data_IF_726856068818
#
_entry.id   IF_726856068818
#
_cell.length_a   1.000
_cell.length_b   1.000
_cell.length_c   1.000
_cell.angle_alpha   90.00
_cell.angle_beta   90.00
_cell.angle_gamma   90.00
#
_symmetry.space_group_name_H-M   'P 1'
#
loop_
_entity.id
_entity.type
_entity.pdbx_description
1 polymer ?
#
# COMPACT_ATOMS: atom_id res chain seq x y z
N UNK A 1 -14.32 -6.91 -6.34
CA UNK A 1 -14.38 -7.28 -5.08
C UNK A 1 -14.55 -9.09 -5.04
N UNK A 2 -15.41 -9.63 -5.82
CA UNK A 2 -15.84 -10.89 -5.67
C UNK A 2 -15.17 -11.70 -6.67
N UNK A 3 -13.63 -11.07 -7.67
CA UNK A 3 -12.90 -11.31 -7.73
C UNK A 3 -11.56 -12.28 -6.90
N UNK A 4 -11.12 -10.77 -6.15
CA UNK A 4 -10.21 -11.75 -5.25
C UNK A 4 -10.65 -12.30 -3.74
N UNK A 5 -11.78 -12.58 -3.45
CA UNK A 5 -12.41 -13.51 -2.85
C UNK A 5 -12.49 -14.82 -3.18
N UNK A 6 -12.39 -14.70 -4.96
CA UNK A 6 -12.49 -16.28 -5.50
C UNK A 6 -11.29 -16.75 -5.82
N UNK A 7 -10.07 -15.82 -5.95
CA UNK A 7 -8.68 -16.28 -6.38
C UNK A 7 -7.57 -16.14 -5.26
N UNK A 8 -8.37 -16.23 -4.21
CA UNK A 8 -7.40 -15.85 -2.69
C UNK A 8 -6.39 -16.94 -2.85
N UNK A 9 -6.42 -17.98 -2.91
CA UNK A 9 -5.51 -19.16 -2.40
C UNK A 9 -4.33 -19.26 -4.05
N UNK A 10 -5.06 -18.90 -5.18
CA UNK A 10 -4.31 -18.56 -6.56
C UNK A 10 -3.27 -17.30 -6.22
N UNK A 11 -3.91 -16.45 -5.85
CA UNK A 11 -3.01 -14.86 -5.34
C UNK A 11 -1.90 -15.60 -4.59
N UNK A 12 -2.16 -15.63 -3.13
CA UNK A 12 -0.97 -16.55 -2.12
C UNK A 12 -0.30 -16.83 -2.96
N UNK A 13 -0.24 -18.21 -3.73
CA UNK A 13 0.83 -19.23 -4.42
C UNK A 13 1.67 -18.59 -5.08
N UNK A 14 1.06 -17.23 -5.64
CA UNK A 14 1.85 -16.37 -6.81
C UNK A 14 2.43 -15.20 -5.91
N UNK A 15 2.01 -14.44 -4.64
CA UNK A 15 2.66 -13.40 -4.70
C UNK A 15 2.61 -13.44 -2.84
N UNK A 16 3.36 -14.62 -2.63
CA UNK A 16 3.76 -14.58 -1.26
C UNK A 16 4.80 -14.07 -0.90
N UNK A 17 6.00 -14.21 -2.42
CA UNK A 17 7.12 -13.93 -2.05
C UNK A 17 7.24 -12.45 -2.48
N UNK A 18 8.23 -11.56 -1.79
CA UNK A 18 7.89 -9.86 -2.36
C UNK A 18 9.03 -9.43 -2.37
N UNK A 19 10.32 -10.60 -2.52
CA UNK A 19 11.55 -10.11 -2.90
C UNK A 19 12.36 -9.06 -3.76
N UNK A 20 10.97 -8.83 -4.72
CA UNK A 20 11.18 -7.51 -5.52
C UNK A 20 11.04 -6.50 -4.72
N UNK A 21 10.55 -5.95 -4.03
CA UNK A 21 10.11 -5.11 -3.20
C UNK A 21 10.76 -4.53 -1.93
N UNK A 22 11.47 -5.66 -1.43
CA UNK A 22 12.08 -5.80 0.21
C UNK A 22 13.19 -4.63 0.56
N UNK A 23 13.61 -3.46 -0.17
CA UNK A 23 14.30 -2.92 -0.22
C UNK A 23 13.58 -1.20 0.00
N UNK A 24 12.55 -1.24 -0.69
CA UNK A 24 11.27 -0.26 -0.40
C UNK A 24 10.89 -0.09 0.93
N UNK A 25 10.63 -1.97 1.57
CA UNK A 25 9.97 -2.08 2.87
C UNK A 25 11.03 -2.09 4.02
N UNK A 26 12.35 -2.50 3.37
CA UNK A 26 13.34 -1.55 4.28
C UNK A 26 13.47 0.05 4.76
N UNK A 27 13.19 0.92 3.61
CA UNK A 27 13.23 2.09 4.03
C UNK A 27 11.93 2.53 4.70
N UNK A 28 10.98 2.14 4.53
CA UNK A 28 9.89 1.60 5.40
C UNK A 28 9.95 1.81 6.71
N UNK A 29 10.39 0.52 7.20
CA UNK A 29 10.45 0.29 8.54
C UNK A 29 11.89 0.62 9.02
N UNK A 30 13.08 1.67 8.91
CA UNK A 30 13.77 1.86 8.98
C UNK A 30 13.45 3.50 9.73
N UNK A 31 12.53 4.25 9.09
CA UNK A 31 12.27 5.30 9.63
C UNK A 31 10.79 5.32 10.44
N UNK A 32 10.86 4.05 11.12
CA UNK A 32 9.62 3.90 11.96
C UNK A 32 10.33 3.66 13.21
N UNK A 33 11.09 4.42 14.08
CA UNK A 33 11.97 4.52 15.25
C UNK A 33 10.71 3.61 16.45
N UNK A 34 9.95 4.12 16.63
CA UNK A 34 9.01 4.23 17.84
C UNK A 34 9.13 2.11 17.60
N UNK A 35 9.26 1.63 18.91
CA UNK A 35 9.30 0.04 19.89
C UNK A 35 7.72 -0.06 19.70
N UNK A 36 7.05 -0.75 19.16
CA UNK A 36 5.80 -1.52 19.44
C UNK A 36 4.69 -0.53 18.46
N UNK A 37 5.24 0.64 17.27
CA UNK A 37 4.20 1.18 16.63
C UNK A 37 3.09 0.41 15.99
N UNK A 38 2.13 1.23 15.65
CA UNK A 38 1.24 0.91 15.07
C UNK A 38 1.11 1.03 14.16
N UNK A 39 0.98 -0.09 12.71
CA UNK A 39 1.21 -0.36 11.49
C UNK A 39 -0.25 -1.08 10.99
N UNK A 40 -0.92 0.20 9.65
CA UNK A 40 -2.24 0.19 9.37
C UNK A 40 -1.32 -1.00 7.76
N UNK A 41 -1.68 -1.93 7.78
CA UNK A 41 -1.60 -2.55 6.44
C UNK A 41 -2.95 -2.49 5.64
N UNK A 42 -2.96 -1.94 4.36
CA UNK A 42 -4.37 -1.22 3.53
C UNK A 42 -4.59 -2.27 2.36
N UNK A 43 -5.62 -3.01 2.15
CA UNK A 43 -5.41 -4.00 0.56
C UNK A 43 -4.61 -5.10 1.30
N UNK A 44 -4.26 -5.73 2.58
CA UNK A 44 -3.23 -6.26 3.17
C UNK A 44 -3.37 -7.88 2.08
N UNK A 45 -4.14 -7.65 1.43
CA UNK A 45 -4.42 -9.41 0.47
C UNK A 45 -4.20 -10.35 1.47
N UNK A 46 -3.26 -11.88 1.08
CA UNK A 46 -2.82 -12.47 1.69
C UNK A 46 -2.12 -12.63 3.09
N UNK A 47 -2.02 -11.22 3.53
CA UNK A 47 -1.00 -10.79 4.77
C UNK A 47 0.77 -11.03 4.12
N UNK A 48 1.05 -10.75 2.99
CA UNK A 48 2.61 -10.96 2.40
C UNK A 48 3.31 -9.87 2.88
N UNK A 49 2.92 -8.27 2.81
CA UNK A 49 3.94 -7.23 3.29
C UNK A 49 3.70 -7.79 4.71
N UNK A 50 2.65 -7.68 5.10
CA UNK A 50 2.95 -7.99 6.69
C UNK A 50 3.33 -8.96 7.55
N UNK A 51 3.37 -10.46 6.94
CA UNK A 51 4.48 -11.13 6.84
C UNK A 51 6.04 -10.55 6.92
N UNK A 52 6.78 -10.01 5.81
CA UNK A 52 8.24 -9.14 5.98
C UNK A 52 7.59 -8.17 6.74
N UNK A 53 6.79 -7.63 6.92
CA UNK A 53 7.16 -6.30 8.17
C UNK A 53 7.35 -6.82 9.35
N UNK A 54 6.85 -8.24 9.83
CA UNK A 54 7.06 -8.71 10.98
C UNK A 54 8.07 -9.51 10.93
N UNK A 55 8.80 -10.26 10.05
CA UNK A 55 10.20 -10.72 10.19
C UNK A 55 11.17 -9.45 10.45
N UNK A 56 11.27 -8.14 10.03
CA UNK A 56 12.30 -7.37 10.53
C UNK A 56 11.69 -6.86 11.88
N UNK A 57 10.67 -6.29 11.85
CA UNK A 57 10.09 -5.64 13.23
C UNK A 57 8.96 -6.32 13.65
N UNK A 58 9.50 -7.43 14.72
CA UNK A 58 8.37 -8.35 15.07
C UNK A 58 8.02 -7.55 16.28
N UNK A 59 8.17 -6.45 16.72
CA UNK A 59 7.93 -5.33 17.41
C UNK A 59 6.48 -4.81 17.09
N UNK A 60 6.21 -4.87 15.82
CA UNK A 60 5.54 -3.85 15.24
C UNK A 60 3.91 -4.55 15.65
N UNK A 61 2.49 -3.28 15.51
CA UNK A 61 1.48 -3.79 15.97
C UNK A 61 0.57 -3.42 14.67
N UNK A 62 0.37 -4.60 14.16
CA UNK A 62 -0.11 -4.46 12.74
C UNK A 62 -1.38 -4.65 12.34
N UNK A 63 -2.41 -4.40 12.04
CA UNK A 63 -3.66 -4.48 11.90
C UNK A 63 -3.36 -3.91 10.27
N UNK A 64 -3.90 -5.31 9.52
CA UNK A 64 -4.07 -5.51 8.27
C UNK A 64 -5.81 -5.36 8.14
N UNK A 65 -6.18 -4.73 6.51
CA UNK A 65 -7.48 -4.65 6.37
C UNK A 65 -7.74 -4.85 4.68
N UNK A 66 -8.76 -5.83 4.58
CA UNK A 66 -8.56 -5.79 3.28
C UNK A 66 -10.55 -6.07 3.05
N UNK A 67 -10.85 -6.09 2.00
CA UNK A 67 -12.71 -6.08 1.27
C UNK A 67 -12.59 -7.80 1.35
N UNK A 68 -11.59 -8.42 0.62
CA UNK A 68 -12.30 -9.54 0.25
C UNK A 68 -11.73 -10.70 1.96
N UNK A 69 -12.92 -11.28 1.99
CA UNK A 69 -13.24 -12.42 3.25
C UNK A 69 -12.18 -13.50 3.52
N UNK A 70 -11.96 -14.05 1.92
CA UNK A 70 -11.01 -15.27 2.30
C UNK A 70 -9.67 -14.75 2.29
N UNK A 71 -8.96 -13.42 1.57
CA UNK A 71 -7.68 -12.72 1.64
C UNK A 71 -7.30 -12.55 3.70
N UNK A 72 -8.54 -11.78 3.62
CA UNK A 72 -8.68 -11.70 5.49
C UNK A 72 -8.25 -12.76 5.96
N UNK A 73 -8.95 -14.18 5.89
CA UNK A 73 -8.56 -15.48 6.47
C UNK A 73 -7.23 -15.62 6.48
N UNK A 74 -6.81 -15.69 5.20
CA UNK A 74 -5.45 -16.22 4.82
C UNK A 74 -4.40 -15.25 5.32
N UNK A 75 -4.60 -14.20 5.67
CA UNK A 75 -3.54 -12.91 6.13
C UNK A 75 -3.63 -13.71 7.63
N UNK A 76 -4.49 -13.91 8.33
CA UNK A 76 -4.50 -14.24 9.59
C UNK A 76 -3.89 -15.80 9.75
N UNK A 77 -3.97 -16.41 9.07
CA UNK A 77 -3.34 -18.00 9.50
C UNK A 77 -1.90 -17.58 9.03
N UNK A 78 -1.05 -16.42 7.61
CA UNK A 78 -0.20 -16.12 7.43
C UNK A 78 0.70 -15.77 8.98
N UNK A 79 -0.17 -14.90 9.74
CA UNK A 79 0.60 -14.04 10.41
C UNK A 79 -0.21 -13.64 11.93
N UNK A 80 -0.35 -15.10 12.54
CA UNK A 80 -1.39 -14.79 13.80
C UNK A 80 -0.90 -13.84 15.19
N UNK A 81 0.08 -13.19 14.97
CA UNK A 81 0.65 -12.32 15.75
C UNK A 81 -0.10 -10.96 15.41
N UNK A 82 -0.51 -10.40 14.29
CA UNK A 82 -0.93 -9.28 13.47
C UNK A 82 -2.77 -9.73 13.61
N UNK A 83 -3.50 -8.87 13.82
CA UNK A 83 -4.53 -8.58 14.06
C UNK A 83 -5.26 -8.62 12.14
N UNK A 84 -6.75 -8.64 11.82
CA UNK A 84 -6.84 -8.53 10.39
C UNK A 84 -8.62 -8.50 10.17
N UNK A 85 -9.05 -7.02 9.47
CA UNK A 85 -10.17 -7.19 9.33
C UNK A 85 -10.66 -6.87 7.99
N UNK A 86 -11.90 -7.73 7.72
CA UNK A 86 -12.74 -7.40 6.51
C UNK A 86 -13.25 -5.58 6.38
N UNK A 87 -13.00 -4.89 5.57
CA UNK A 87 -12.83 -3.66 5.57
C UNK A 87 -12.50 -2.96 4.60
N UNK A 88 -13.11 -1.62 4.30
CA UNK A 88 -12.96 -0.82 3.01
C UNK A 88 -11.80 -0.27 3.30
N UNK A 89 -10.69 0.11 2.29
CA UNK A 89 -9.36 0.83 2.39
C UNK A 89 -9.59 2.18 2.54
N UNK A 90 -10.85 2.68 2.15
CA UNK A 90 -11.37 3.60 1.82
C UNK A 90 -12.05 4.32 2.97
N UNK A 91 -11.90 3.57 3.95
CA UNK A 91 -13.01 3.89 4.78
C UNK A 91 -12.00 4.21 6.30
N UNK A 92 -10.60 4.48 6.38
CA UNK A 92 -9.66 3.83 7.02
C UNK A 92 -9.86 5.29 8.18
N UNK A 93 -10.53 6.58 7.62
CA UNK A 93 -10.38 7.59 8.95
C UNK A 93 -11.63 6.77 10.10
N UNK A 94 -12.55 5.73 9.65
CA UNK A 94 -13.55 5.28 10.70
C UNK A 94 -12.44 4.31 11.47
N UNK A 95 -11.43 4.36 11.57
CA UNK A 95 -10.54 3.57 12.86
C UNK A 95 -10.59 4.36 13.88
N UNK A 96 -10.91 5.45 13.84
CA UNK A 96 -10.25 6.33 14.89
C UNK A 96 -9.45 6.34 15.71
N UNK A 97 -8.01 5.96 15.43
CA UNK A 97 -6.79 5.79 15.82
C UNK A 97 -5.70 6.44 15.07
N UNK A 98 -4.47 6.61 15.94
CA UNK A 98 -3.33 7.51 14.92
C UNK A 98 -2.48 6.17 14.80
N UNK A 99 -1.93 5.63 13.88
CA UNK A 99 -0.77 5.09 13.20
C UNK A 99 0.56 5.31 12.58
N UNK A 100 1.43 4.94 13.32
CA UNK A 100 3.25 5.70 13.09
C UNK A 100 3.50 4.96 11.57
N UNK A 101 3.22 4.19 11.04
CA UNK A 101 3.07 3.92 9.73
C UNK A 101 1.58 3.33 8.81
N UNK A 102 1.70 3.73 7.87
CA UNK A 102 0.61 3.41 6.48
C UNK A 102 1.44 2.83 5.61
N UNK A 103 0.87 1.43 5.56
CA UNK A 103 1.11 0.26 4.09
C UNK A 103 -0.20 0.02 3.46
N UNK A 104 0.23 0.65 2.20
CA UNK A 104 -0.62 0.57 1.17
C UNK A 104 -0.07 0.37 -0.01
N UNK A 105 0.27 -1.04 -0.19
CA UNK A 105 1.09 -1.85 -1.22
C UNK A 105 0.16 -2.37 -2.73
N UNK A 106 0.01 -1.72 -3.35
CA UNK A 106 -0.83 -2.01 -4.50
C UNK A 106 -2.10 -2.33 -4.99
N UNK A 107 -2.93 -1.16 -3.29
CA UNK A 107 -4.04 -0.85 -3.41
C UNK A 107 -4.58 0.43 -4.68
N UNK A 108 -3.90 1.38 -5.07
CA UNK A 108 -4.23 1.96 -6.22
C UNK A 108 -4.43 1.62 -7.42
N UNK A 109 -4.18 0.55 -7.85
CA UNK A 109 -4.24 0.02 -9.08
C UNK A 109 -6.48 -0.08 -9.11
N UNK A 110 -6.62 -0.69 -7.90
CA UNK A 110 -8.43 -0.65 -8.16
C UNK A 110 -9.15 0.55 -7.33
N UNK A 111 -8.20 1.67 -7.18
CA UNK A 111 -8.84 2.96 -7.32
C UNK A 111 -8.92 4.06 -8.14
N UNK A 112 -9.94 4.83 -8.23
CA UNK A 112 -9.85 5.48 -9.34
C UNK A 112 -9.09 6.73 -9.11
N UNK A 113 -8.43 7.91 -9.88
CA UNK A 113 -7.74 9.15 -9.41
C UNK A 113 -8.26 10.02 -8.47
N UNK A 114 -9.28 10.03 -8.35
CA UNK A 114 -10.17 11.04 -7.29
C UNK A 114 -9.93 9.70 -5.72
N UNK A 115 -10.33 8.45 -5.74
CA UNK A 115 -10.29 7.34 -4.49
C UNK A 115 -8.86 7.56 -3.96
N UNK A 116 -7.74 7.76 -5.02
CA UNK A 116 -6.68 7.87 -4.76
C UNK A 116 -5.70 8.86 -4.04
N UNK A 117 -6.26 10.13 -4.16
CA UNK A 117 -6.07 11.38 -3.93
C UNK A 117 -7.02 11.75 -2.33
N UNK A 118 -8.13 10.82 -2.43
CA UNK A 118 -8.72 10.94 -0.86
C UNK A 118 -8.37 10.20 -0.35
N UNK A 119 -7.59 8.83 -0.50
CA UNK A 119 -7.03 7.58 0.32
C UNK A 119 -5.78 8.68 1.10
N UNK A 120 -5.02 9.54 0.12
CA UNK A 120 -3.68 10.21 0.58
C UNK A 120 -4.05 11.00 1.67
N UNK A 121 -5.24 11.52 1.48
CA UNK A 121 -5.78 12.91 2.09
C UNK A 121 -6.39 11.76 3.95
N UNK A 122 -6.99 10.93 3.80
CA UNK A 122 -7.16 10.17 4.80
C UNK A 122 -6.27 9.33 5.40
N UNK A 123 -5.39 9.15 4.94
CA UNK A 123 -4.04 8.72 5.44
C UNK A 123 -3.31 9.76 6.35
N UNK A 124 -3.28 10.75 5.51
CA UNK A 124 -3.14 12.45 6.35
C UNK A 124 -3.02 12.35 7.30
N UNK A 125 -5.03 12.55 7.72
CA UNK A 125 -5.83 12.56 8.77
C UNK A 125 -5.07 11.57 10.32
N UNK A 126 -4.96 10.09 9.97
CA UNK A 126 -4.64 9.18 10.96
C UNK A 126 -3.56 8.87 11.48
N UNK A 127 -2.37 9.13 10.31
CA UNK A 127 -1.38 9.51 10.66
C UNK A 127 -0.96 10.22 11.91
N UNK A 128 0.10 9.52 12.65
CA UNK A 128 1.04 10.55 13.39
C UNK A 128 1.84 11.60 12.84
N UNK A 129 2.07 12.15 13.73
CA UNK A 129 3.68 13.34 13.35
C UNK A 129 4.71 12.02 13.18
N UNK A 130 5.17 12.77 12.11
CA UNK A 130 6.62 12.06 11.88
C UNK A 130 6.45 10.51 11.30
N UNK A 131 5.04 10.17 11.02
CA UNK A 131 4.70 8.96 10.78
C UNK A 131 4.91 9.07 9.35
N UNK A 132 4.97 7.32 8.77
CA UNK A 132 5.59 6.85 7.42
C UNK A 132 4.42 6.33 6.83
N UNK A 133 4.06 6.81 5.31
CA UNK A 133 3.60 6.67 4.60
C UNK A 133 4.14 6.01 3.35
N UNK A 134 3.50 4.53 3.25
CA UNK A 134 4.50 3.65 1.71
C UNK A 134 2.93 4.13 0.80
N UNK A 135 3.29 4.04 -0.43
CA UNK A 135 2.10 3.42 -1.83
C UNK A 135 3.26 3.06 -2.94
N UNK A 136 2.25 2.03 -3.21
CA UNK A 136 2.81 1.80 -4.26
C UNK A 136 1.53 1.40 -5.39
N UNK A 137 1.87 1.57 -6.60
CA UNK A 137 0.73 1.25 -8.15
C UNK A 137 1.58 1.10 -9.42
N UNK A 138 0.95 0.26 -10.29
CA UNK A 138 1.41 0.47 -11.64
C UNK A 138 1.01 2.17 -12.02
N UNK A 139 2.59 2.23 -12.64
CA UNK A 139 2.50 3.23 -13.54
C UNK A 139 2.55 3.48 -14.77
N UNK A 140 1.75 4.22 -15.44
CA UNK A 140 1.54 4.53 -16.79
C UNK A 140 0.42 5.60 -16.60
N UNK A 141 0.35 6.48 -18.31
CA UNK A 141 -0.59 7.07 -18.73
C UNK A 141 -2.17 6.60 -18.02
N UNK A 142 -2.36 7.69 -17.21
CA UNK A 142 -3.86 7.26 -16.60
C UNK A 142 -5.14 6.85 -17.84
N UNK A 143 -4.52 7.37 -18.71
CA UNK A 143 -5.95 7.31 -20.00
C UNK A 143 -5.92 5.85 -20.76
N UNK A 144 -4.60 4.99 -20.18
CA UNK A 144 -4.45 3.43 -20.35
C UNK A 144 -5.51 2.80 -19.37
N UNK A 145 -5.55 3.12 -18.10
CA UNK A 145 -6.86 2.50 -17.37
C UNK A 145 -7.54 1.35 -18.32
N UNK A 146 -8.35 0.44 -17.45
CA UNK A 146 -8.88 -0.10 -18.42
C UNK A 146 -9.51 -1.58 -17.62
N UNK A 147 -10.20 -2.12 -18.21
CA UNK A 147 -10.81 -3.51 -18.19
C UNK A 147 -9.94 -4.19 -18.20
N UNK A 148 -8.81 -5.32 -17.76
CA UNK A 148 -7.86 -6.27 -17.66
C UNK A 148 -8.67 -7.78 -17.49
N UNK A 149 -8.42 -8.35 -18.42
CA UNK A 149 -8.41 -10.26 -18.12
C UNK A 149 -7.59 -10.93 -17.58
N UNK A 150 -7.94 -10.97 -16.44
CA UNK A 150 -6.82 -12.19 -15.63
C UNK A 150 -6.98 -13.69 -16.84
N UNK A 151 -5.82 -14.82 -16.28
CA UNK A 151 -5.55 -15.59 -17.20
C UNK A 151 -6.59 -16.76 -16.50
N UNK A 152 -7.77 -16.22 -15.61
CA UNK A 152 -8.83 -17.38 -15.43
C UNK A 152 -10.30 -16.63 -16.12
N UNK A 153 -9.94 -16.08 -16.68
CA UNK A 153 -11.18 -15.11 -17.93
C UNK A 153 -11.89 -14.30 -16.60
N UNK A 154 -11.70 -14.43 -15.30
CA UNK A 154 -12.36 -12.99 -14.73
C UNK A 154 -12.00 -11.70 -14.94
N UNK A 155 -12.65 -10.50 -14.93
CA UNK A 155 -12.27 -9.39 -15.41
C UNK A 155 -12.03 -7.95 -14.38
N UNK A 156 -11.27 -7.38 -14.67
CA UNK A 156 -10.97 -6.79 -13.11
C UNK A 156 -10.20 -4.85 -14.13
N UNK A 157 -11.26 -4.17 -13.38
CA UNK A 157 -10.61 -2.94 -14.20
C UNK A 157 -9.16 -2.17 -13.02
N UNK A 158 -8.28 -2.20 -14.03
CA UNK A 158 -6.80 -1.34 -13.76
C UNK A 158 -6.81 -0.05 -14.02
N UNK A 159 -6.90 0.87 -12.78
CA UNK A 159 -6.18 2.15 -12.53
C UNK A 159 -4.74 2.14 -13.00
N UNK A 160 -4.26 3.16 -13.89
CA UNK A 160 -2.84 2.95 -13.92
C UNK A 160 -2.39 4.49 -13.28
N UNK A 161 -1.61 5.04 -12.51
CA UNK A 161 -1.13 5.85 -12.13
C UNK A 161 -0.16 7.10 -12.18
N UNK A 162 0.37 8.27 -12.38
CA UNK A 162 1.55 8.72 -12.82
C UNK A 162 1.97 9.35 -11.37
N UNK A 163 3.58 8.83 -11.21
CA UNK A 163 3.93 10.01 -10.37
C UNK A 163 3.37 11.39 -9.84
N UNK A 164 3.40 12.02 -11.00
CA UNK A 164 3.03 13.93 -10.64
C UNK A 164 2.45 14.08 -10.26
N UNK A 165 0.89 13.45 -10.06
CA UNK A 165 -0.16 13.71 -9.02
C UNK A 165 -0.20 13.48 -7.96
N UNK A 166 0.14 12.25 -7.74
CA UNK A 166 0.23 11.44 -6.34
C UNK A 166 1.21 12.23 -5.36
N UNK A 167 2.25 12.64 -6.14
CA UNK A 167 3.85 13.79 -5.38
C UNK A 167 2.90 15.06 -4.84
N UNK A 168 2.31 15.61 -5.24
CA UNK A 168 1.23 16.66 -5.68
C UNK A 168 0.50 16.92 -4.78
N UNK A 169 -0.43 15.44 -4.71
CA UNK A 169 -1.53 14.80 -3.67
C UNK A 169 -0.89 14.79 -2.04
N UNK A 170 0.41 14.21 -2.05
CA UNK A 170 0.97 13.69 -0.73
C UNK A 170 1.61 15.30 -0.58
N UNK A 171 2.20 16.20 -0.75
CA UNK A 171 2.70 17.70 -1.04
C UNK A 171 1.28 18.47 -0.30
N UNK A 172 0.36 18.15 -0.56
CA UNK A 172 -0.80 19.07 -0.24
C UNK A 172 -1.19 18.52 1.45
N UNK A 173 -1.23 17.61 1.87
CA UNK A 173 -1.14 17.09 2.84
C UNK A 173 -0.09 17.08 4.15
N UNK A 174 0.80 17.30 3.49
CA UNK A 174 2.14 17.89 4.17
C UNK A 174 3.04 16.67 4.27
N UNK A 175 3.00 15.82 3.53
CA UNK A 175 3.73 14.87 3.38
C UNK A 175 5.57 15.05 2.91
N UNK A 176 6.49 15.19 3.09
CA UNK A 176 7.80 15.15 2.21
C UNK A 176 8.24 13.87 1.96
N UNK A 177 8.04 13.45 0.49
CA UNK A 177 9.01 12.39 -0.09
C UNK A 177 9.99 11.84 0.53
N UNK A 178 10.63 10.53 1.02
CA UNK A 178 11.91 10.57 0.93
C UNK A 178 12.62 9.15 0.14
N UNK A 179 11.37 8.84 -0.66
CA UNK A 179 12.10 7.81 -1.21
C UNK A 179 11.31 7.81 -2.76
N UNK A 180 11.31 7.45 -3.88
CA UNK A 180 10.78 7.16 -4.99
C UNK A 180 11.44 5.97 -5.87
N UNK A 181 10.85 4.74 -6.16
CA UNK A 181 11.46 4.12 -6.73
C UNK A 181 10.54 3.31 -7.81
N UNK A 182 10.91 2.72 -9.26
CA UNK A 182 10.63 2.21 -9.91
C UNK A 182 11.11 1.20 -10.41
N UNK A 183 10.20 0.17 -10.31
CA UNK A 183 10.50 -1.60 -10.61
C UNK A 183 10.22 -1.77 -12.20
N UNK A 184 10.75 -2.33 -13.12
CA UNK A 184 10.54 -2.72 -14.40
C UNK A 184 10.70 -4.19 -14.65
N UNK A 185 9.33 -4.86 -14.95
CA UNK A 185 9.50 -6.22 -15.69
C UNK A 185 8.80 -6.31 -16.76
N UNK A 186 8.52 -7.59 -16.60
CA UNK A 186 7.17 -8.27 -18.35
C UNK A 186 6.29 -8.86 -17.23
N UNK A 187 5.00 -8.64 -17.65
CA UNK A 187 3.90 -9.26 -17.27
C UNK A 187 4.02 -10.37 -17.86
N UNK A 188 2.94 -11.13 -17.54
CA UNK A 188 2.65 -12.85 -17.95
C UNK A 188 2.45 -12.47 -19.66
N UNK A 189 1.81 -11.17 -20.18
CA UNK A 189 1.57 -11.63 -21.95
C UNK A 189 3.05 -10.76 -22.25
N UNK A 190 4.27 -10.54 -21.82
CA UNK A 190 5.04 -10.17 -22.21
C UNK A 190 5.66 -8.66 -22.66
N UNK A 191 4.20 -7.89 -22.08
CA UNK A 191 4.29 -6.24 -22.04
C UNK A 191 5.49 -5.76 -20.55
N UNK A 192 5.77 -4.75 -21.19
CA UNK A 192 6.20 -3.94 -19.55
C UNK A 192 5.41 -3.29 -18.89
N UNK A 193 5.92 -3.18 -17.82
CA UNK A 193 5.29 -3.08 -16.20
C UNK A 193 6.43 -1.92 -15.74
N UNK A 194 5.67 -1.12 -15.12
CA UNK A 194 6.25 -0.13 -14.05
C UNK A 194 5.83 -0.42 -13.07
N UNK A 195 5.97 -0.71 -11.65
CA UNK A 195 5.64 -0.35 -10.71
C UNK A 195 6.86 0.94 -9.98
N UNK A 196 5.84 1.72 -9.08
CA UNK A 196 6.13 2.78 -8.30
C UNK A 196 5.85 3.19 -7.39
N UNK A 197 6.45 3.03 -6.42
CA UNK A 197 6.87 3.00 -5.10
C UNK A 197 7.49 4.25 -4.13
N UNK A 198 6.32 4.40 -3.69
CA UNK A 198 6.40 5.93 -3.22
C UNK A 198 6.42 6.37 -1.33
N UNK A 199 7.69 6.96 -0.83
CA UNK A 199 7.85 6.18 0.42
C UNK A 199 7.59 8.01 1.24
N UNK A 200 7.12 8.58 1.89
CA UNK A 200 7.09 9.54 2.35
C UNK A 200 6.62 9.46 4.07
N UNK A 201 7.31 11.10 4.67
CA UNK A 201 6.81 11.06 5.98
C UNK A 201 5.78 12.21 6.37
N UNK A 202 4.71 12.32 7.18
CA UNK A 202 4.22 13.31 7.62
C UNK A 202 4.61 14.30 8.31
N UNK A 203 4.71 15.64 7.90
CA UNK A 203 5.42 16.84 8.29
C UNK A 203 3.85 17.67 8.78
N UNK A 204 3.83 18.31 9.76
CA UNK A 204 2.77 19.89 10.38
C UNK A 204 2.96 20.56 9.71
N UNK A 205 5.07 21.08 9.89
CA UNK A 205 5.16 22.17 9.61
C UNK A 205 5.23 22.71 7.93
N UNK A 206 4.46 23.22 7.46
CA UNK A 206 4.93 23.68 5.48
C UNK A 206 6.40 23.99 5.36
N UNK A 207 7.04 24.77 6.60
CA UNK A 207 8.38 24.72 6.01
C UNK A 207 9.32 24.00 6.10
N UNK A 208 8.83 22.96 6.85
CA UNK A 208 10.25 21.45 6.82
C UNK A 208 10.21 21.22 5.51
N UNK A 209 9.21 21.39 4.33
CA UNK A 209 9.26 20.42 3.14
C UNK A 209 10.31 21.27 2.10
N UNK A 210 10.77 22.18 2.55
CA UNK A 210 11.74 23.07 1.65
C UNK A 210 13.26 22.78 2.41
N UNK A 211 13.41 22.19 3.28
CA UNK A 211 15.04 21.78 3.91
C UNK A 211 15.72 20.54 3.08
N UNK A 212 16.64 20.76 2.24
CA UNK A 212 17.52 19.85 1.46
C UNK A 212 17.86 18.58 2.73
N UNK A 213 17.73 17.73 1.88
CA UNK A 213 18.27 16.38 2.77
C UNK A 213 19.97 16.17 2.90
#
# INVERSE_FOLDING_TARGET
>A
MAVFDKCAQAYQDKFMDVGMYEDTFDVFCAHISNHDAAILDIACGPGNITKYLLSKRPDFKILGIDLAVNMVALAQANNPTAEFRVMDGRAIVALEKKYEGIMCGFCLPYLSKEEAVQLISDAGKILSEGGVLYLSTMEDEYSKSGVKTASNGDELFVHYHEAGYLIEALHRQGFKIIDTQRKEYRGGDGWAVTDLEIIAIKHNNPDDLNTPA
#
